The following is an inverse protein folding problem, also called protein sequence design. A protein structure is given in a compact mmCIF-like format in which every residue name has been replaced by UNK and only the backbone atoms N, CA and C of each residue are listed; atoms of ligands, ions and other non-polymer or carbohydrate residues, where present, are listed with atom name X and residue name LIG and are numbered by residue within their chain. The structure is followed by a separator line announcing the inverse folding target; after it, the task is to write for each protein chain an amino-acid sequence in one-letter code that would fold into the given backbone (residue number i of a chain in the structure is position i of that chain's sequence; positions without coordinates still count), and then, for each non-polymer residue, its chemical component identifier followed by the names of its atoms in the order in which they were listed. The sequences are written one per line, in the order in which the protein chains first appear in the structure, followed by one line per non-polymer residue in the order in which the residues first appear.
data_IF_966024595415
#
_entry.id   IF_966024595415
#
_cell.length_a   1.000
_cell.length_b   1.000
_cell.length_c   1.000
_cell.angle_alpha   90.00
_cell.angle_beta   90.00
_cell.angle_gamma   90.00
#
_symmetry.space_group_name_H-M   'P 1'
#
loop_
_entity.id
_entity.type
_entity.pdbx_description
1 polymer ?
#
# COMPACT_ATOMS: atom_id res chain seq x y z
N UNK A 1 -12.01 2.60 6.41
CA UNK A 1 -11.37 2.32 7.95
C UNK A 1 -10.32 3.71 7.81
N UNK A 2 -10.89 4.43 9.37
CA UNK A 2 -10.16 5.64 9.45
C UNK A 2 -8.33 5.89 9.70
N UNK A 3 -7.62 5.75 8.96
CA UNK A 3 -6.40 5.64 9.64
C UNK A 3 -5.75 4.35 9.82
N UNK A 4 -5.26 3.34 8.83
CA UNK A 4 -4.42 2.65 8.87
C UNK A 4 -2.84 2.86 9.35
N UNK A 5 -2.33 2.54 10.72
CA UNK A 5 -0.96 2.62 10.66
C UNK A 5 -0.46 1.20 10.99
N UNK A 6 0.40 0.85 10.06
CA UNK A 6 1.52 -0.54 10.04
C UNK A 6 3.48 -0.44 10.05
N UNK A 7 3.47 -0.82 11.03
CA UNK A 7 5.36 -0.52 11.50
C UNK A 7 6.17 -1.45 11.23
N UNK A 8 6.74 -2.25 10.38
CA UNK A 8 7.57 -3.42 9.83
C UNK A 8 6.12 -4.75 10.06
N UNK A 9 5.17 -4.69 9.90
CA UNK A 9 4.76 -5.57 9.41
C UNK A 9 4.76 -6.32 8.54
N UNK A 10 4.53 -7.45 8.27
CA UNK A 10 4.01 -8.52 7.25
C UNK A 10 2.82 -8.66 6.62
N UNK A 11 2.46 -8.88 5.70
CA UNK A 11 1.40 -9.16 4.95
C UNK A 11 1.35 -10.56 4.31
N UNK A 12 0.29 -11.10 4.51
CA UNK A 12 0.51 -12.77 3.87
C UNK A 12 -0.73 -12.97 3.20
N UNK A 13 0.01 -13.37 1.65
CA UNK A 13 -1.09 -14.05 0.83
C UNK A 13 -2.49 -12.75 0.62
N UNK A 14 -1.99 -11.57 0.96
CA UNK A 14 -3.37 -10.17 1.29
C UNK A 14 -3.23 -9.88 -0.26
N UNK A 15 -4.53 -9.61 -1.10
CA UNK A 15 -4.93 -9.13 -1.88
C UNK A 15 -6.06 -7.68 -1.17
N UNK A 16 -6.45 -6.87 -1.98
CA UNK A 16 -7.07 -5.75 -2.07
C UNK A 16 -7.03 -4.65 -0.68
N UNK A 17 -5.36 -4.98 -0.39
CA UNK A 17 -5.10 -4.12 0.77
C UNK A 17 -5.53 -2.69 0.71
N UNK A 18 -5.57 -2.20 2.04
CA UNK A 18 -5.64 -0.62 2.08
C UNK A 18 -7.32 -0.17 1.37
N UNK A 19 -8.12 -0.75 1.16
CA UNK A 19 -9.52 -0.18 0.65
C UNK A 19 -9.98 0.61 1.45
N UNK A 20 -10.36 1.94 1.28
CA UNK A 20 -11.53 2.96 1.92
C UNK A 20 -10.35 3.27 2.95
N UNK A 21 -9.17 3.38 2.93
CA UNK A 21 -8.01 3.67 3.78
C UNK A 21 -7.39 4.65 3.30
N UNK A 22 -7.00 5.65 4.89
CA UNK A 22 -5.96 6.68 4.60
C UNK A 22 -4.75 5.87 5.61
N UNK A 23 -3.77 5.66 5.07
CA UNK A 23 -3.04 4.25 5.10
C UNK A 23 -1.36 4.68 5.56
N UNK A 24 -0.62 4.97 6.33
CA UNK A 24 0.84 5.05 6.68
C UNK A 24 1.30 3.44 6.93
N UNK A 25 2.00 2.95 6.40
CA UNK A 25 2.20 1.61 6.12
C UNK A 25 3.59 1.09 5.56
N UNK A 26 4.50 0.79 6.21
CA UNK A 26 5.68 -0.19 6.03
C UNK A 26 5.81 -1.75 5.96
N UNK A 27 5.66 -2.21 5.05
CA UNK A 27 5.25 -3.94 5.15
C UNK A 27 6.89 -4.49 4.48
N UNK A 28 7.53 -5.55 5.83
CA UNK A 28 8.32 -5.98 4.95
C UNK A 28 7.86 -7.59 4.32
N UNK A 29 6.83 -7.72 3.33
CA UNK A 29 6.85 -8.60 2.26
C UNK A 29 6.51 -8.00 1.06
N UNK A 30 6.31 -8.45 0.21
CA UNK A 30 5.35 -8.24 -0.79
C UNK A 30 3.72 -8.25 -0.71
N UNK A 31 3.27 -7.50 -1.43
CA UNK A 31 1.28 -7.25 -1.20
C UNK A 31 0.95 -7.76 -2.46
N UNK A 32 -0.04 -8.30 -2.60
CA UNK A 32 -0.25 -9.07 -4.09
C UNK A 32 -1.50 -8.02 -4.36
N UNK A 33 -2.28 -7.53 -3.56
CA UNK A 33 -2.65 -5.81 -4.66
C UNK A 33 -2.98 -4.62 -3.26
N UNK A 34 -3.20 -3.89 -4.18
CA UNK A 34 -3.49 -2.53 -3.40
C UNK A 34 -4.79 -2.46 -4.13
N UNK A 35 -5.79 -1.74 -3.36
CA UNK A 35 -7.68 -0.79 -3.86
C UNK A 35 -8.01 0.12 -3.24
N UNK A 36 -7.23 0.88 -4.32
CA UNK A 36 -8.77 2.00 -3.76
C UNK A 36 -8.00 2.73 -2.34
N UNK A 37 -6.80 2.87 -1.81
CA UNK A 37 -6.86 3.65 -0.50
C UNK A 37 -7.31 5.21 -0.91
N UNK A 38 -7.82 6.42 0.15
CA UNK A 38 -8.07 7.38 0.25
C UNK A 38 -6.91 8.23 -0.39
N UNK A 39 -6.01 8.05 0.63
CA UNK A 39 -4.67 8.56 0.60
C UNK A 39 -3.30 7.95 1.51
N UNK A 40 -2.33 8.76 1.33
CA UNK A 40 -1.48 8.24 2.39
C UNK A 40 0.29 7.80 2.05
N UNK A 41 0.59 6.66 2.55
CA UNK A 41 2.30 6.24 2.14
C UNK A 41 1.98 4.55 2.65
N UNK A 42 2.45 4.00 1.45
CA UNK A 42 2.65 2.81 1.23
C UNK A 42 4.08 2.36 0.56
N UNK A 43 5.07 1.67 1.92
CA UNK A 43 6.09 1.15 1.50
C UNK A 43 6.72 -0.62 1.87
N UNK A 44 7.25 -1.47 0.82
CA UNK A 44 6.59 -2.77 0.41
C UNK A 44 7.88 -2.72 -0.44
N UNK A 45 8.04 -4.24 -0.48
CA UNK A 45 9.20 -5.26 -1.04
C UNK A 45 8.50 -4.87 -2.89
N UNK A 46 8.10 -5.81 -2.61
CA UNK A 46 6.63 -5.40 -3.99
C UNK A 46 5.17 -5.45 -4.03
N UNK A 47 4.65 -4.82 -5.67
CA UNK A 47 3.66 -4.92 -4.98
C UNK A 47 3.21 -5.74 -6.42
N UNK A 48 2.54 -6.85 -6.25
CA UNK A 48 1.73 -7.14 -7.42
C UNK A 48 0.79 -6.36 -8.72
N UNK A 49 -0.52 -6.09 -8.18
CA UNK A 49 -1.15 -4.76 -8.44
C UNK A 49 -1.81 -3.87 -7.67
N UNK A 50 -2.49 -2.90 -8.58
CA UNK A 50 -2.52 -1.41 -7.94
C UNK A 50 -3.66 -1.21 -8.38
N UNK A 51 -5.19 -0.91 -8.29
CA UNK A 51 -6.47 -0.77 -8.64
C UNK A 51 -6.56 0.74 -8.37
N UNK A 52 -7.37 1.46 -9.17
CA UNK A 52 -8.06 2.66 -8.59
C UNK A 52 -9.00 2.68 -9.29
N UNK A 53 -9.99 1.87 -9.42
CA UNK A 53 -11.68 2.05 -9.90
C UNK A 53 -12.33 2.79 -9.49
N UNK A 54 -12.33 3.58 -8.26
CA UNK A 54 -13.56 4.32 -7.72
C UNK A 54 -13.01 5.87 -8.14
N UNK A 55 -13.60 6.83 -8.54
CA UNK A 55 -13.67 8.15 -9.05
C UNK A 55 -13.09 9.19 -7.79
N UNK A 56 -13.50 8.49 -6.76
CA UNK A 56 -13.31 9.59 -5.39
C UNK A 56 -12.15 9.07 -4.98
N UNK A 57 -10.79 8.35 -5.46
CA UNK A 57 -9.82 7.80 -5.31
C UNK A 57 -9.02 8.24 -6.18
N UNK A 58 -7.48 9.08 -5.54
CA UNK A 58 -7.02 9.14 -6.87
C UNK A 58 -5.46 8.20 -6.57
N UNK A 59 -4.70 7.68 -7.05
CA UNK A 59 -3.59 7.14 -7.25
C UNK A 59 -2.51 8.20 -6.31
N UNK A 60 -2.28 9.42 -7.21
CA UNK A 60 -1.18 10.58 -6.85
C UNK A 60 -1.55 11.01 -5.23
N UNK A 61 -2.77 10.48 -4.57
CA UNK A 61 -3.15 11.07 -3.48
C UNK A 61 -2.25 9.79 -2.31
N UNK A 62 -1.79 8.47 -3.18
CA UNK A 62 -1.10 7.73 -2.24
C UNK A 62 0.20 7.39 -3.12
N UNK A 63 1.30 7.50 -1.74
CA UNK A 63 2.87 7.51 -2.26
C UNK A 63 2.72 5.95 -1.86
N UNK A 64 3.51 5.62 -3.09
CA UNK A 64 4.07 3.66 -3.45
C UNK A 64 5.21 4.30 -3.72
N UNK A 65 6.03 3.07 -2.67
CA UNK A 65 7.87 2.95 -2.66
C UNK A 65 8.02 1.61 -2.35
N UNK A 66 8.95 1.32 -3.46
CA UNK A 66 9.07 -0.05 -3.22
C UNK A 66 10.08 0.15 -2.62
N UNK A 67 10.96 -0.85 -1.79
CA UNK A 67 12.16 -1.08 -1.20
C UNK A 67 13.54 -1.52 -1.65
N UNK A 68 13.51 -1.89 -2.98
CA UNK A 68 14.21 -2.32 -3.55
C UNK A 68 16.14 -2.29 -3.23
N UNK A 69 16.68 -3.01 -2.98
CA UNK A 69 17.82 -2.95 -2.64
C UNK A 69 18.76 -1.88 -1.76
N UNK A 70 19.03 -2.18 -1.16
CA UNK A 70 20.18 -1.28 -0.37
C UNK A 70 21.41 -1.36 -1.33
N UNK A 71 21.69 0.06 -2.46
CA UNK A 71 22.98 -0.27 -2.73
C UNK A 71 23.94 0.26 -1.48
N UNK A 72 24.37 -0.75 -1.66
CA UNK A 72 26.71 -0.43 -0.71
C UNK A 72 26.35 0.86 -0.97
#
# INVERSE_FOLDING_TARGET
MENIKMVNCKLINTDLAFEYSNVDAIIDSSIDSIKNPYSGQIVADSIGEIIFDNEDMKKENTKIVLKKYGIN
#
